data_IF_298741691696
#
_entry.id   IF_298741691696
#
_cell.length_a   1.000
_cell.length_b   1.000
_cell.length_c   1.000
_cell.angle_alpha   90.00
_cell.angle_beta   90.00
_cell.angle_gamma   90.00
#
_symmetry.space_group_name_H-M   'P 1'
#
loop_
_entity.id
_entity.type
_entity.pdbx_description
1 polymer ?
#
# COMPACT_ATOMS: atom_id res chain seq x y z
N UNK A 1 42.89 43.37 -86.58
CA UNK A 1 42.80 42.33 -87.02
C UNK A 1 42.72 41.04 -86.31
N UNK A 2 41.80 39.98 -86.29
CA UNK A 2 41.99 39.09 -85.42
C UNK A 2 42.42 38.60 -84.16
N UNK A 3 41.55 38.56 -83.23
CA UNK A 3 41.69 37.88 -82.18
C UNK A 3 41.21 36.31 -82.24
N UNK A 4 41.79 35.14 -81.29
CA UNK A 4 41.54 34.13 -81.52
C UNK A 4 41.11 33.96 -79.99
N UNK A 5 40.28 32.89 -79.70
CA UNK A 5 39.89 32.86 -77.97
C UNK A 5 40.46 32.01 -77.90
N UNK A 6 40.21 32.41 -75.88
CA UNK A 6 40.94 32.05 -74.78
C UNK A 6 39.75 30.61 -74.53
N UNK A 7 40.32 29.65 -74.27
CA UNK A 7 40.00 28.15 -73.77
C UNK A 7 39.71 28.71 -72.00
N UNK A 8 38.50 28.57 -71.87
CA UNK A 8 38.20 28.42 -70.12
C UNK A 8 37.75 26.80 -69.42
N UNK A 9 39.08 26.58 -68.59
CA UNK A 9 38.65 25.22 -68.14
C UNK A 9 38.13 25.49 -67.10
N UNK A 10 37.04 24.33 -67.10
CA UNK A 10 36.11 24.10 -65.94
C UNK A 10 36.43 23.25 -65.12
N UNK A 11 36.88 23.50 -64.05
CA UNK A 11 37.38 22.82 -62.60
C UNK A 11 35.23 22.06 -62.10
N UNK A 12 35.76 21.05 -61.86
CA UNK A 12 34.61 20.02 -61.60
C UNK A 12 35.45 19.74 -59.78
N UNK A 13 34.27 20.14 -58.87
CA UNK A 13 34.23 19.94 -57.74
C UNK A 13 33.65 18.77 -57.88
N UNK A 14 33.89 17.61 -57.05
CA UNK A 14 33.40 16.60 -56.82
C UNK A 14 32.91 16.51 -55.52
N UNK A 15 31.75 16.97 -55.25
CA UNK A 15 31.58 16.79 -53.26
C UNK A 15 31.10 15.21 -53.11
N UNK A 16 32.07 14.98 -52.05
CA UNK A 16 31.91 13.14 -51.94
C UNK A 16 30.98 13.87 -50.37
N UNK A 17 29.86 13.22 -50.60
CA UNK A 17 28.81 13.19 -49.49
C UNK A 17 29.11 11.55 -48.64
N UNK A 18 29.49 11.72 -47.72
CA UNK A 18 29.67 11.17 -46.30
C UNK A 18 28.29 10.75 -46.03
N UNK A 19 27.61 10.01 -45.97
CA UNK A 19 26.75 9.37 -45.60
C UNK A 19 26.88 8.60 -43.87
N UNK A 20 27.33 9.35 -42.75
CA UNK A 20 27.02 8.78 -41.66
C UNK A 20 25.82 7.62 -41.61
N UNK A 21 25.37 6.66 -41.88
CA UNK A 21 24.79 5.77 -41.37
C UNK A 21 24.93 5.49 -39.78
N UNK A 22 24.11 5.92 -39.12
CA UNK A 22 23.93 6.05 -37.77
C UNK A 22 23.24 4.11 -37.61
N UNK A 23 23.93 3.60 -37.15
CA UNK A 23 23.52 2.31 -37.08
C UNK A 23 22.74 2.54 -35.81
N UNK A 24 21.54 2.53 -35.56
CA UNK A 24 20.66 2.36 -34.42
C UNK A 24 21.01 1.25 -33.55
N UNK A 25 22.05 1.11 -32.78
CA UNK A 25 22.17 -0.54 -32.26
C UNK A 25 20.81 -1.06 -31.39
N UNK A 26 20.36 -1.84 -31.70
CA UNK A 26 19.34 -2.29 -31.07
C UNK A 26 19.79 -3.24 -29.64
N UNK A 27 19.53 -2.52 -28.81
CA UNK A 27 20.13 -2.81 -27.45
C UNK A 27 19.89 -4.67 -27.34
N UNK A 28 21.00 -4.91 -27.38
CA UNK A 28 20.48 -6.94 -26.74
C UNK A 28 19.80 -6.86 -25.71
N UNK A 29 18.99 -8.02 -26.24
CA UNK A 29 17.53 -8.37 -25.07
C UNK A 29 18.66 -8.67 -23.56
N UNK A 30 18.38 -8.38 -22.43
CA UNK A 30 18.48 -7.97 -21.25
C UNK A 30 18.42 -9.51 -20.96
N UNK A 31 19.41 -9.85 -19.95
CA UNK A 31 19.96 -11.20 -19.78
C UNK A 31 18.54 -11.70 -18.84
N UNK A 32 18.08 -12.99 -18.89
CA UNK A 32 16.73 -13.65 -17.88
C UNK A 32 17.12 -12.81 -16.48
N UNK A 33 18.56 -13.12 -16.05
CA UNK A 33 19.28 -12.54 -14.83
C UNK A 33 18.61 -11.14 -14.28
N UNK A 34 18.56 -10.57 -15.59
CA UNK A 34 18.57 -9.23 -15.71
C UNK A 34 16.76 -8.62 -15.57
N UNK A 35 16.06 -9.93 -16.04
CA UNK A 35 14.55 -9.74 -16.20
C UNK A 35 14.29 -9.95 -14.77
N UNK A 36 14.27 -11.05 -14.14
CA UNK A 36 14.00 -11.41 -12.85
C UNK A 36 14.68 -11.47 -11.41
N UNK A 37 13.82 -11.11 -10.05
CA UNK A 37 14.42 -11.60 -9.30
C UNK A 37 14.87 -12.87 -8.75
N UNK A 38 15.67 -13.12 -8.03
CA UNK A 38 15.77 -14.67 -7.33
C UNK A 38 15.30 -14.45 -5.57
N UNK A 39 15.43 -15.99 -5.02
CA UNK A 39 14.82 -15.94 -3.79
C UNK A 39 16.27 -14.79 -2.97
N UNK A 40 17.58 -15.03 -3.48
CA UNK A 40 18.54 -14.68 -2.53
C UNK A 40 18.75 -13.38 -2.69
N UNK A 41 18.06 -12.64 -4.19
CA UNK A 41 17.75 -11.19 -3.84
C UNK A 41 17.74 -10.53 -2.55
N UNK A 42 16.74 -11.18 -1.76
CA UNK A 42 15.72 -10.43 -1.20
C UNK A 42 16.10 -9.46 0.00
N UNK A 43 17.13 -9.76 0.92
CA UNK A 43 17.92 -8.81 1.20
C UNK A 43 18.72 -7.86 0.78
N UNK A 44 19.34 -7.73 -0.61
CA UNK A 44 19.84 -6.98 -1.09
C UNK A 44 19.05 -6.07 -2.21
N UNK A 45 17.69 -6.29 -2.23
CA UNK A 45 16.56 -5.32 -2.80
C UNK A 45 15.94 -4.19 -1.66
N UNK A 46 16.11 -3.09 -1.92
CA UNK A 46 15.26 -1.71 -1.51
C UNK A 46 14.25 -1.70 -1.43
N UNK A 47 13.42 -2.33 -0.61
CA UNK A 47 11.89 -2.28 0.03
C UNK A 47 11.31 -1.29 1.11
N UNK A 48 9.97 -1.13 0.55
CA UNK A 48 9.40 -0.39 1.72
C UNK A 48 8.06 -1.28 2.18
N UNK A 49 7.75 -1.41 2.95
CA UNK A 49 6.72 -1.60 3.74
C UNK A 49 5.58 -0.85 4.17
N UNK A 50 4.79 -0.70 3.23
CA UNK A 50 4.01 0.70 3.21
C UNK A 50 2.56 0.67 4.59
N UNK A 51 2.60 0.31 5.34
CA UNK A 51 1.10 -0.30 6.12
C UNK A 51 2.05 -1.49 7.43
N UNK A 52 2.51 -1.31 8.00
CA UNK A 52 2.93 -1.70 9.80
C UNK A 52 2.64 -0.75 10.77
N UNK A 53 2.14 -1.32 11.79
CA UNK A 53 2.01 -1.08 13.45
C UNK A 53 2.66 -0.75 14.32
N UNK A 54 3.78 -0.09 14.17
CA UNK A 54 5.01 0.01 15.24
C UNK A 54 5.09 0.92 16.72
N UNK A 55 5.06 0.27 17.38
CA UNK A 55 4.81 1.30 19.03
C UNK A 55 5.83 1.26 19.63
N UNK A 56 6.37 1.88 20.48
CA UNK A 56 7.75 1.77 21.18
C UNK A 56 9.08 2.28 20.26
N UNK A 57 9.98 1.47 21.07
CA UNK A 57 11.54 1.92 20.69
C UNK A 57 11.62 0.75 19.61
N UNK A 58 11.15 -0.50 19.60
CA UNK A 58 11.33 -1.00 18.50
C UNK A 58 12.56 -1.50 17.74
N UNK A 59 13.74 -1.49 18.44
CA UNK A 59 15.26 -2.02 18.29
C UNK A 59 15.42 -3.13 17.22
N UNK A 60 14.59 -4.05 17.84
CA UNK A 60 15.02 -5.37 17.15
C UNK A 60 13.90 -5.84 16.17
N UNK A 61 12.63 -5.72 15.43
CA UNK A 61 12.14 -5.37 14.68
C UNK A 61 12.96 -4.11 13.42
N UNK A 62 13.12 -2.87 14.03
CA UNK A 62 14.10 -2.19 13.01
C UNK A 62 15.72 -3.20 12.74
N UNK A 63 15.96 -3.72 13.18
CA UNK A 63 17.21 -4.15 13.17
C UNK A 63 17.08 -5.14 11.68
N UNK A 64 15.84 -5.88 12.05
CA UNK A 64 15.30 -7.42 10.91
C UNK A 64 14.84 -6.44 9.68
N UNK A 65 14.22 -5.16 9.91
CA UNK A 65 14.05 -4.57 8.54
C UNK A 65 14.99 -4.05 7.74
N UNK A 66 15.78 -3.55 8.76
CA UNK A 66 17.34 -2.92 7.70
C UNK A 66 18.14 -4.30 6.97
N UNK A 67 17.90 -5.60 8.06
CA UNK A 67 18.47 -6.73 7.21
C UNK A 67 18.00 -7.12 6.12
N UNK A 68 16.92 -6.84 6.19
CA UNK A 68 15.74 -7.63 5.08
C UNK A 68 15.79 -6.17 4.20
N UNK A 69 16.33 -5.07 3.79
CA UNK A 69 15.78 -4.75 3.33
C UNK A 69 14.84 -3.43 2.91
N UNK A 70 14.23 -3.21 4.26
CA UNK A 70 12.80 -2.24 4.06
C UNK A 70 13.16 -1.24 4.27
N UNK A 71 12.63 -0.52 4.17
CA UNK A 71 11.85 1.23 5.04
C UNK A 71 10.72 1.07 5.27
N UNK A 72 10.28 1.44 6.28
CA UNK A 72 8.85 1.29 6.61
C UNK A 72 7.75 2.61 6.80
N UNK A 73 6.72 2.86 6.77
CA UNK A 73 5.29 3.41 7.13
C UNK A 73 4.43 2.93 8.56
N UNK A 74 4.76 3.40 9.55
CA UNK A 74 4.31 3.31 10.59
C UNK A 74 2.83 4.17 10.27
N UNK A 75 1.97 3.07 11.03
CA UNK A 75 0.37 3.73 10.67
C UNK A 75 -0.13 4.06 12.32
N UNK A 76 -0.09 5.25 12.79
CA UNK A 76 -1.18 5.48 13.81
C UNK A 76 -2.74 5.12 13.67
N UNK A 77 -3.58 4.65 14.49
CA UNK A 77 -4.78 3.97 14.23
C UNK A 77 -5.50 4.53 15.87
N UNK A 78 -6.71 4.62 15.28
CA UNK A 78 -7.62 4.98 16.55
C UNK A 78 -8.47 3.38 17.21
N UNK A 79 -7.58 2.77 17.26
CA UNK A 79 -7.57 1.45 17.87
C UNK A 79 -7.81 1.05 18.99
N UNK A 80 -8.70 0.17 20.17
CA UNK A 80 -9.10 0.01 21.21
C UNK A 80 -8.08 -0.65 21.52
N UNK A 81 -7.53 -1.84 21.14
CA UNK A 81 -6.24 -2.25 22.06
C UNK A 81 -4.86 -1.68 21.11
N UNK A 82 -4.69 -0.96 20.94
CA UNK A 82 -3.25 0.16 20.74
C UNK A 82 -2.93 1.04 21.92
N UNK A 83 -1.85 1.57 22.10
CA UNK A 83 -1.78 2.76 22.98
C UNK A 83 -2.58 4.24 22.40
N UNK A 84 -3.04 4.72 23.26
CA UNK A 84 -3.21 6.14 23.00
C UNK A 84 -2.79 6.93 21.46
N UNK A 85 -3.70 7.78 20.65
CA UNK A 85 -2.92 8.31 19.65
C UNK A 85 -2.03 8.58 19.74
N UNK A 86 -1.94 9.42 21.15
CA UNK A 86 -0.40 10.36 21.57
C UNK A 86 0.56 9.74 21.83
N UNK A 87 0.80 8.44 22.16
CA UNK A 87 1.96 7.52 22.58
C UNK A 87 2.11 7.29 21.13
N UNK A 88 1.27 6.90 20.42
CA UNK A 88 1.61 6.22 18.90
C UNK A 88 2.35 7.65 18.37
N UNK A 89 1.92 8.43 18.39
CA UNK A 89 2.59 9.97 17.28
C UNK A 89 3.83 9.74 18.06
N UNK A 90 4.49 9.82 19.42
CA UNK A 90 5.42 10.18 20.25
C UNK A 90 6.34 9.03 19.56
N UNK A 91 6.26 7.66 19.90
CA UNK A 91 6.67 6.33 19.22
C UNK A 91 6.92 6.81 17.90
N UNK A 92 6.22 7.04 17.22
CA UNK A 92 6.25 7.05 15.69
C UNK A 92 7.53 8.11 14.97
N UNK A 93 7.13 9.37 15.87
CA UNK A 93 8.28 10.41 15.68
C UNK A 93 9.59 10.07 16.12
N UNK A 94 9.70 9.21 17.24
CA UNK A 94 11.00 8.78 18.07
C UNK A 94 11.88 7.95 17.30
N UNK A 95 10.96 7.21 16.10
CA UNK A 95 11.42 5.86 15.54
C UNK A 95 12.02 7.00 14.47
N UNK A 96 11.42 7.53 13.73
CA UNK A 96 11.62 8.90 12.10
C UNK A 96 12.77 9.11 12.43
N UNK A 97 13.07 10.15 14.15
CA UNK A 97 14.43 10.44 14.19
C UNK A 97 15.41 9.56 14.80
N UNK A 98 15.32 8.18 15.04
CA UNK A 98 16.68 7.20 15.20
C UNK A 98 17.09 6.69 13.65
N UNK A 99 16.06 6.61 12.85
CA UNK A 99 16.22 5.77 11.73
C UNK A 99 15.53 6.90 11.03
N UNK A 100 16.42 7.86 10.58
CA UNK A 100 16.14 8.66 9.17
C UNK A 100 16.44 8.09 7.72
N UNK A 101 15.13 8.22 6.92
CA UNK A 101 15.54 8.01 5.70
C UNK A 101 14.99 6.19 5.57
N UNK A 102 14.89 5.93 7.16
CA UNK A 102 14.33 4.49 7.45
C UNK A 102 12.76 4.55 7.58
N UNK A 103 12.17 5.43 7.99
CA UNK A 103 10.74 5.27 9.14
C UNK A 103 10.13 6.93 8.46
N UNK A 104 8.89 6.67 7.60
CA UNK A 104 8.09 7.18 7.65
C UNK A 104 6.95 6.89 8.75
N UNK A 105 5.83 8.00 8.57
CA UNK A 105 4.40 7.72 9.56
C UNK A 105 2.96 8.39 8.63
N UNK A 106 2.01 7.93 9.26
CA UNK A 106 0.75 8.15 8.69
C UNK A 106 0.26 8.33 10.01
N UNK A 107 -0.38 9.60 10.29
CA UNK A 107 -1.55 9.70 11.62
C UNK A 107 -2.76 9.38 11.62
N UNK A 108 -3.52 9.61 12.33
CA UNK A 108 -4.91 9.35 12.56
C UNK A 108 -5.78 10.49 13.33
N UNK A 109 -6.33 10.37 13.60
CA UNK A 109 -7.68 10.96 14.56
C UNK A 109 -8.51 10.46 15.38
N UNK A 110 -8.89 10.88 16.94
CA UNK A 110 -10.06 10.26 17.73
C UNK A 110 -11.32 10.68 16.92
N UNK A 111 -12.09 9.52 16.99
CA UNK A 111 -13.65 9.40 16.93
C UNK A 111 -14.27 9.80 18.33
N UNK A 112 -13.45 10.16 19.35
CA UNK A 112 -14.09 10.32 20.86
C UNK A 112 -15.05 11.36 20.39
N UNK A 113 -16.34 11.62 20.88
CA UNK A 113 -16.63 12.80 21.08
C UNK A 113 -17.19 13.12 19.76
N UNK A 114 -16.94 12.55 19.00
CA UNK A 114 -17.75 12.47 17.66
C UNK A 114 -19.37 13.23 17.55
N UNK A 115 -20.06 13.19 18.35
CA UNK A 115 -21.70 13.38 18.61
C UNK A 115 -21.89 15.09 19.07
N UNK A 116 -20.01 15.89 19.82
CA UNK A 116 -20.04 17.08 19.79
C UNK A 116 -19.68 17.82 18.34
N UNK A 117 -20.23 19.24 18.21
CA UNK A 117 -20.32 20.13 17.56
C UNK A 117 -18.44 20.79 17.65
N UNK A 118 -17.56 20.43 18.67
CA UNK A 118 -16.20 20.54 18.83
C UNK A 118 -15.24 19.50 18.38
N UNK A 119 -15.56 18.17 18.24
CA UNK A 119 -14.55 17.19 17.58
C UNK A 119 -14.52 17.69 16.29
N UNK A 120 -14.94 18.16 15.30
CA UNK A 120 -14.15 18.08 14.10
C UNK A 120 -12.85 19.56 14.19
N UNK A 121 -13.00 20.58 14.93
CA UNK A 121 -12.10 21.14 15.09
C UNK A 121 -11.04 20.35 16.30
N UNK A 122 -11.35 19.02 16.97
CA UNK A 122 -10.19 18.63 18.07
C UNK A 122 -9.48 17.99 16.74
N UNK A 123 -10.13 16.98 15.95
CA UNK A 123 -9.55 16.20 15.24
C UNK A 123 -8.62 16.95 14.21
N UNK A 124 -9.01 18.26 13.75
CA UNK A 124 -8.35 18.94 12.55
C UNK A 124 -6.68 19.48 13.45
N UNK A 125 -6.95 19.81 14.83
CA UNK A 125 -5.06 20.14 15.82
C UNK A 125 -4.85 19.12 16.26
N UNK A 126 -5.06 17.61 16.04
CA UNK A 126 -4.53 16.71 16.47
C UNK A 126 -3.80 16.26 14.75
N UNK A 127 -4.71 16.29 14.10
CA UNK A 127 -3.74 16.68 12.59
C UNK A 127 -2.91 17.51 12.06
N UNK A 128 -3.00 18.28 12.83
CA UNK A 128 -1.77 19.67 12.64
C UNK A 128 -0.71 19.24 13.01
N UNK A 129 -0.87 18.57 14.45
CA UNK A 129 0.19 17.99 15.17
C UNK A 129 1.09 17.03 14.44
N UNK A 130 0.24 16.01 14.37
CA UNK A 130 0.81 15.28 12.87
C UNK A 130 1.79 15.82 12.02
N UNK A 131 1.28 16.51 11.68
CA UNK A 131 1.76 17.22 10.18
C UNK A 131 2.78 18.01 10.63
N UNK A 132 2.95 18.51 11.35
CA UNK A 132 3.90 19.48 12.25
C UNK A 132 4.66 18.52 12.50
N UNK A 133 5.20 17.07 13.11
CA UNK A 133 5.77 16.44 13.14
C UNK A 133 6.54 15.40 11.90
N UNK A 134 5.81 15.63 10.74
CA UNK A 134 5.77 15.46 9.33
C UNK A 134 5.37 13.73 9.22
N UNK A 135 4.24 13.73 9.48
CA UNK A 135 3.27 13.05 9.11
C UNK A 135 2.91 12.85 7.32
N UNK A 136 2.90 12.04 6.52
CA UNK A 136 2.82 11.63 5.17
C UNK A 136 1.50 11.70 5.32
N UNK A 137 0.26 11.16 6.06
CA UNK A 137 -0.82 10.36 5.61
C UNK A 137 -2.17 10.64 6.77
N UNK A 138 -2.80 10.18 6.48
CA UNK A 138 -3.76 9.90 7.04
C UNK A 138 -4.61 8.65 7.43
N UNK A 139 -4.73 7.99 8.27
CA UNK A 139 -5.55 6.85 8.42
C UNK A 139 -6.77 6.95 9.25
N UNK A 140 -7.67 6.30 8.33
CA UNK A 140 -9.17 6.27 8.68
C UNK A 140 -9.17 4.82 9.54
N UNK A 141 -9.81 4.51 10.51
CA UNK A 141 -9.89 2.91 10.61
C UNK A 141 -11.34 2.50 10.37
N UNK A 142 -11.70 1.07 10.69
CA UNK A 142 -12.68 0.57 10.08
C UNK A 142 -14.14 0.90 11.20
N UNK A 143 -13.18 1.27 12.47
CA UNK A 143 -14.27 1.76 13.74
C UNK A 143 -15.35 2.26 12.93
N UNK A 144 -15.50 3.78 11.53
CA UNK A 144 -16.40 4.37 10.87
C UNK A 144 -16.65 3.53 9.95
N UNK A 145 -18.31 3.15 10.20
CA UNK A 145 -18.70 2.30 9.47
C UNK A 145 -19.53 0.67 9.77
N UNK A 146 -18.64 0.82 11.37
CA UNK A 146 -18.73 -0.58 11.24
C UNK A 146 -19.09 -0.69 13.10
N UNK A 147 -18.07 0.47 13.94
CA UNK A 147 -18.86 0.60 15.73
C UNK A 147 -18.95 1.81 15.73
N UNK A 148 -18.72 3.13 14.98
CA UNK A 148 -19.07 4.64 15.67
C UNK A 148 -20.25 4.49 15.04
N UNK A 149 -20.91 5.60 16.52
CA UNK A 149 -22.55 5.57 16.26
C UNK A 149 -22.66 7.32 16.68
N UNK A 150 -23.71 7.33 16.28
CA UNK A 150 -24.38 9.06 16.52
C UNK A 150 -25.19 9.17 17.87
N UNK A 151 -25.17 9.88 17.99
CA UNK A 151 -26.15 10.21 19.13
C UNK A 151 -27.57 9.69 18.99
N UNK A 152 -28.46 9.24 18.26
CA UNK A 152 -29.46 8.61 17.84
C UNK A 152 -29.38 7.07 17.71
N UNK A 153 -28.47 6.71 17.89
CA UNK A 153 -27.83 5.14 17.95
C UNK A 153 -27.54 4.52 16.30
N UNK A 154 -27.53 5.22 15.19
CA UNK A 154 -27.64 5.44 14.20
C UNK A 154 -25.73 4.51 13.49
N UNK A 155 -25.34 3.65 12.74
CA UNK A 155 -24.21 4.11 12.13
C UNK A 155 -23.34 4.73 11.49
N UNK A 156 -22.53 5.47 11.78
CA UNK A 156 -21.94 6.66 11.19
C UNK A 156 -21.01 6.27 10.42
N UNK A 157 -21.08 6.55 9.12
CA UNK A 157 -20.82 5.71 8.00
C UNK A 157 -19.40 6.98 7.16
N UNK A 158 -18.55 6.31 5.85
CA UNK A 158 -17.37 6.67 5.62
C UNK A 158 -17.83 8.48 4.89
N UNK A 159 -19.00 8.31 4.49
CA UNK A 159 -19.39 9.50 3.49
C UNK A 159 -20.30 10.68 4.67
N UNK A 160 -20.13 10.39 6.18
CA UNK A 160 -21.05 11.41 6.65
C UNK A 160 -20.44 12.66 6.74
N UNK A 161 -21.09 13.91 6.74
CA UNK A 161 -20.70 15.10 6.06
C UNK A 161 -19.68 15.82 7.54
N UNK A 162 -19.84 15.04 8.44
CA UNK A 162 -18.78 15.97 9.44
C UNK A 162 -17.48 15.54 9.37
N UNK A 163 -16.91 14.48 8.34
CA UNK A 163 -16.12 14.24 7.85
C UNK A 163 -15.07 15.29 6.55
N UNK A 164 -16.31 15.96 6.50
CA UNK A 164 -16.29 16.84 5.25
C UNK A 164 -15.04 17.99 5.37
N UNK A 165 -14.71 18.51 6.36
CA UNK A 165 -13.79 19.42 6.75
C UNK A 165 -12.64 18.61 6.84
N UNK A 166 -12.23 17.66 7.21
CA UNK A 166 -11.03 16.70 7.02
C UNK A 166 -10.92 16.09 5.96
N UNK A 167 -11.74 15.72 5.18
CA UNK A 167 -11.02 15.20 4.26
C UNK A 167 -11.28 16.17 2.80
N UNK A 168 -11.72 16.92 2.46
CA UNK A 168 -11.80 18.36 1.62
C UNK A 168 -10.37 19.03 2.22
N UNK A 169 -9.52 18.80 3.03
CA UNK A 169 -8.52 19.31 3.13
C UNK A 169 -7.58 18.56 2.81
N UNK A 170 -7.36 17.07 3.26
CA UNK A 170 -6.71 16.35 2.26
C UNK A 170 -6.47 16.22 1.10
N UNK A 171 -7.95 16.70 0.27
CA UNK A 171 -7.82 16.51 -1.41
C UNK A 171 -7.11 17.74 -1.52
N UNK A 172 -7.41 18.64 -0.72
CA UNK A 172 -6.38 20.40 -1.05
C UNK A 172 -5.18 20.24 -0.82
N UNK A 173 -4.59 19.92 -0.03
CA UNK A 173 -3.51 19.55 0.21
C UNK A 173 -2.68 18.61 -0.23
N UNK A 174 -3.14 17.56 -0.89
CA UNK A 174 -2.77 16.42 -1.29
C UNK A 174 -1.86 15.83 -0.68
N UNK A 175 -2.76 15.36 0.63
CA UNK A 175 -2.01 14.41 1.18
C UNK A 175 -3.14 13.32 1.28
N UNK A 176 -2.16 11.94 1.99
CA UNK A 176 -2.97 10.67 1.62
C UNK A 176 -3.69 10.38 2.45
N UNK A 177 -5.07 10.28 2.23
CA UNK A 177 -6.00 8.94 2.93
C UNK A 177 -5.86 7.90 2.97
N UNK A 178 -5.39 6.84 3.93
CA UNK A 178 -5.21 5.60 4.30
C UNK A 178 -6.54 5.19 3.97
N UNK A 179 -7.40 4.33 3.91
CA UNK A 179 -9.16 4.25 3.93
C UNK A 179 -8.91 2.87 4.68
N UNK A 180 -9.31 2.16 6.07
CA UNK A 180 -9.42 1.33 6.40
C UNK A 180 -11.07 0.90 6.47
N UNK A 181 -12.23 0.54 5.38
CA UNK A 181 -13.35 0.49 5.05
C UNK A 181 -13.81 -1.08 5.21
N UNK A 182 -14.25 -1.43 6.23
CA UNK A 182 -14.92 -2.60 6.14
C UNK A 182 -13.66 -3.86 6.58
N UNK A 183 -13.90 -4.83 7.03
CA UNK A 183 -13.19 -6.19 7.10
C UNK A 183 -13.55 -7.24 5.85
N UNK A 184 -12.15 -8.05 5.89
CA UNK A 184 -12.52 -9.18 4.34
C UNK A 184 -14.40 -9.63 4.42
N UNK A 185 -14.82 -9.71 3.51
CA UNK A 185 -15.80 -10.70 3.46
C UNK A 185 -16.64 -11.52 4.58
N UNK A 186 -15.04 -12.67 4.34
CA UNK A 186 -15.15 -13.46 5.54
C UNK A 186 -15.75 -13.52 6.60
N UNK A 187 -16.00 -11.85 6.95
CA UNK A 187 -16.46 -11.28 8.27
C UNK A 187 -18.09 -11.39 8.62
N UNK A 188 -18.71 -11.55 6.84
CA UNK A 188 -19.82 -11.48 7.17
C UNK A 188 -20.06 -12.68 6.59
N UNK A 189 -19.90 -13.93 6.65
CA UNK A 189 -19.72 -15.11 6.20
C UNK A 189 -19.82 -15.98 7.61
N UNK A 190 -21.01 -17.39 7.36
CA UNK A 190 -20.54 -17.98 8.22
C UNK A 190 -18.96 -19.48 8.63
N UNK A 191 -18.86 -19.34 9.68
CA UNK A 191 -17.62 -20.20 9.61
C UNK A 191 -16.57 -21.12 8.08
N UNK A 192 -17.80 -21.82 7.99
CA UNK A 192 -17.88 -23.32 7.35
C UNK A 192 -17.43 -22.89 5.49
N UNK A 193 -18.04 -21.33 5.64
CA UNK A 193 -17.89 -20.48 3.51
C UNK A 193 -16.61 -19.66 3.86
N UNK A 194 -15.99 -19.10 5.16
CA UNK A 194 -14.82 -18.59 4.94
C UNK A 194 -13.47 -19.04 4.43
N UNK A 195 -12.96 -18.25 3.30
CA UNK A 195 -12.08 -19.35 2.76
C UNK A 195 -10.79 -19.05 3.10
N UNK A 196 -9.88 -18.38 4.14
CA UNK A 196 -8.59 -18.28 4.69
C UNK A 196 -9.01 -19.02 6.42
N UNK A 197 -8.24 -19.16 6.82
CA UNK A 197 -8.05 -20.37 8.38
C UNK A 197 -7.55 -18.88 9.15
N UNK A 198 -7.00 -17.95 8.29
CA UNK A 198 -6.27 -17.15 9.67
C UNK A 198 -7.26 -16.15 9.79
N UNK A 199 -8.83 -15.57 8.93
CA UNK A 199 -9.87 -14.62 9.19
C UNK A 199 -10.82 -15.55 10.02
N UNK A 200 -10.90 -16.94 10.01
CA UNK A 200 -11.82 -17.64 10.56
C UNK A 200 -11.27 -17.90 12.18
N UNK A 201 -10.14 -18.07 12.44
CA UNK A 201 -9.24 -17.51 13.98
C UNK A 201 -9.55 -16.20 14.84
N UNK A 202 -9.16 -15.31 13.85
CA UNK A 202 -9.74 -13.90 14.22
C UNK A 202 -10.77 -13.49 14.94
N UNK A 203 -12.18 -14.45 13.54
CA UNK A 203 -13.12 -13.60 14.12
C UNK A 203 -13.96 -14.51 15.12
N UNK A 204 -13.04 -16.00 15.98
CA UNK A 204 -12.96 -16.33 16.98
C UNK A 204 -12.74 -15.61 17.79
N UNK A 205 -11.62 -15.42 18.18
CA UNK A 205 -11.43 -14.77 19.07
C UNK A 205 -11.80 -12.89 19.37
N UNK A 206 -12.39 -12.67 18.21
CA UNK A 206 -12.94 -11.48 17.83
C UNK A 206 -14.16 -11.17 17.86
N UNK A 207 -15.02 -11.40 18.54
CA UNK A 207 -16.67 -11.64 17.79
C UNK A 207 -17.14 -10.70 17.90
N UNK A 208 -17.32 -9.47 18.71
CA UNK A 208 -17.30 -8.12 18.54
C UNK A 208 -17.23 -7.87 17.02
N UNK A 209 -16.14 -8.06 16.40
CA UNK A 209 -15.79 -8.07 14.86
C UNK A 209 -16.72 -8.89 14.21
N UNK A 210 -17.36 -9.87 14.62
CA UNK A 210 -17.70 -10.87 13.64
C UNK A 210 -19.36 -10.34 12.83
N UNK A 211 -19.26 -9.43 11.67
CA UNK A 211 -20.54 -8.72 11.67
C UNK A 211 -21.40 -10.29 11.11
N UNK A 212 -21.26 -11.55 10.50
CA UNK A 212 -22.23 -12.38 10.46
C UNK A 212 -22.86 -12.73 11.72
N UNK A 213 -22.58 -12.20 12.79
CA UNK A 213 -23.45 -12.85 14.06
C UNK A 213 -24.35 -11.50 14.57
N UNK A 214 -24.00 -10.24 13.61
CA UNK A 214 -24.56 -8.86 14.13
C UNK A 214 -25.14 -8.39 12.79
N UNK A 215 -26.77 -8.45 12.82
CA UNK A 215 -27.22 -8.92 11.27
C UNK A 215 -27.82 -6.99 11.59
N UNK A 216 -27.68 -6.69 12.65
CA UNK A 216 -28.22 -5.06 12.90
C UNK A 216 -27.24 -3.98 12.13
N UNK A 217 -25.87 -5.03 12.16
CA UNK A 217 -24.63 -3.80 11.79
C UNK A 217 -24.81 -3.67 10.24
N UNK A 218 -24.12 -2.80 9.55
CA UNK A 218 -23.96 -2.06 8.37
C UNK A 218 -23.73 -3.40 7.47
N UNK A 219 -24.06 -4.09 6.19
CA UNK A 219 -23.38 -4.61 5.63
C UNK A 219 -22.47 -4.32 4.82
N UNK A 220 -21.33 -5.76 4.77
CA UNK A 220 -20.36 -4.94 3.67
C UNK A 220 -20.50 -4.46 2.59
N UNK A 221 -21.71 -4.32 1.68
CA UNK A 221 -21.57 -3.49 0.33
C UNK A 221 -22.27 -1.91 0.52
N UNK A 222 -22.76 -1.90 2.22
CA UNK A 222 -23.29 -0.86 2.25
C UNK A 222 -22.08 0.53 3.12
N UNK A 223 -20.73 -0.50 3.33
CA UNK A 223 -19.96 0.41 4.47
C UNK A 223 -19.29 0.38 2.66
N UNK A 224 -18.59 -0.03 1.62
CA UNK A 224 -18.32 -0.27 0.26
C UNK A 224 -18.92 0.96 -0.55
N UNK A 225 -20.22 1.35 -0.22
CA UNK A 225 -20.88 2.30 -1.03
C UNK A 225 -20.90 3.31 -0.54
N UNK A 226 -20.75 3.67 0.79
CA UNK A 226 -20.44 5.08 1.66
C UNK A 226 -19.16 5.51 1.07
N UNK A 227 -18.01 4.53 1.33
CA UNK A 227 -16.55 5.01 0.60
C UNK A 227 -16.25 5.39 -0.68
N UNK A 228 -17.36 4.40 -1.51
CA UNK A 228 -17.51 5.08 -3.07
C UNK A 228 -17.98 6.29 -2.88
N UNK A 229 -18.98 7.08 -2.27
CA UNK A 229 -19.81 8.14 -2.22
C UNK A 229 -19.03 8.82 -2.18
N UNK A 230 -17.71 8.81 -0.69
CA UNK A 230 -17.11 10.02 -0.60
C UNK A 230 -15.81 10.16 -1.46
N UNK A 231 -15.51 8.96 -2.39
CA UNK A 231 -14.47 8.81 -3.12
C UNK A 231 -15.10 9.80 -4.17
N UNK A 232 -16.31 9.70 -4.53
CA UNK A 232 -17.24 10.42 -5.48
C UNK A 232 -17.23 12.10 -5.75
N UNK A 233 -17.16 12.49 -4.40
CA UNK A 233 -17.83 13.59 -3.81
C UNK A 233 -15.69 14.48 -3.89
N UNK A 234 -15.04 13.42 -3.42
CA UNK A 234 -13.37 13.90 -3.41
C UNK A 234 -12.51 13.55 -4.56
N UNK A 235 -12.70 13.74 -5.93
CA UNK A 235 -12.79 12.95 -7.26
C UNK A 235 -10.50 12.94 -7.29
N UNK A 236 -10.34 14.04 -6.51
CA UNK A 236 -8.47 14.26 -6.54
C UNK A 236 -8.06 14.13 -5.12
N UNK A 237 -8.55 13.56 -4.30
CA UNK A 237 -8.29 13.08 -3.17
C UNK A 237 -7.42 11.70 -3.30
N UNK A 238 -6.33 11.88 -3.14
CA UNK A 238 -4.87 10.88 -3.17
C UNK A 238 -6.02 9.93 -1.81
N UNK A 239 -6.14 8.37 -2.65
CA UNK A 239 -6.67 7.91 -1.25
C UNK A 239 -5.31 6.21 -1.56
N UNK A 240 -5.81 5.63 -0.48
CA UNK A 240 -4.67 4.39 -0.60
C UNK A 240 -6.13 3.34 0.37
N UNK A 241 -6.83 2.08 -0.69
CA UNK A 241 -7.67 1.74 -0.19
C UNK A 241 -6.84 0.51 0.35
N UNK A 242 -6.46 0.74 1.86
CA UNK A 242 -5.88 -0.33 2.09
C UNK A 242 -6.59 -1.85 2.33
N UNK A 243 -5.46 -3.06 2.61
CA UNK A 243 -6.49 -4.39 2.44
C UNK A 243 -7.00 -4.64 1.18
N UNK A 244 -6.52 -4.44 0.00
CA UNK A 244 -6.91 -4.79 -1.32
C UNK A 244 -8.52 -3.89 -1.56
N UNK A 245 -8.32 -2.80 -0.76
CA UNK A 245 -9.99 -1.81 -0.85
C UNK A 245 -11.18 -2.96 -0.22
N UNK A 246 -10.53 -3.59 0.57
CA UNK A 246 -12.02 -5.00 1.37
C UNK A 246 -12.40 -5.22 0.41
N UNK A 247 -11.63 -5.71 -0.47
CA UNK A 247 -11.95 -6.85 -1.77
C UNK A 247 -11.52 -7.87 -2.63
N UNK A 248 -10.73 -8.05 -1.29
CA UNK A 248 -9.88 -8.73 -1.10
C UNK A 248 -10.19 -10.57 -2.08
N UNK A 249 -11.30 -10.79 -1.78
CA UNK A 249 -11.67 -12.40 -2.44
C UNK A 249 -11.84 -12.50 -3.69
N UNK A 250 -11.57 -11.45 -4.63
CA UNK A 250 -11.86 -11.55 -6.13
C UNK A 250 -10.83 -10.36 -6.60
N UNK A 251 -9.99 -10.59 -7.43
CA UNK A 251 -8.86 -9.18 -8.03
C UNK A 251 -9.53 -8.60 -9.11
N UNK A 252 -10.79 -9.12 -9.56
CA UNK A 252 -11.43 -8.25 -10.99
C UNK A 252 -12.25 -7.16 -9.87
N UNK A 253 -13.06 -7.51 -9.19
CA UNK A 253 -13.79 -6.88 -7.77
C UNK A 253 -12.72 -5.50 -7.74
N UNK A 254 -11.21 -5.51 -7.13
CA UNK A 254 -10.18 -4.90 -7.15
C UNK A 254 -9.78 -4.07 -8.51
N UNK A 255 -9.84 -4.39 -9.48
CA UNK A 255 -9.36 -4.02 -10.30
C UNK A 255 -10.63 -2.67 -10.91
N UNK A 256 -12.04 -3.50 -10.91
CA UNK A 256 -12.97 -2.64 -11.19
C UNK A 256 -13.14 -1.25 -9.58
N UNK A 257 -12.91 -1.76 -8.96
CA UNK A 257 -12.84 -0.19 -8.25
C UNK A 257 -11.46 0.71 -8.41
N UNK A 258 -10.07 0.06 -8.65
CA UNK A 258 -9.10 0.75 -9.94
C UNK A 258 -9.70 1.48 -10.90
N UNK A 259 -10.20 0.78 -11.49
CA UNK A 259 -10.86 1.74 -12.97
C UNK A 259 -11.59 2.76 -12.58
N UNK A 260 -12.53 2.34 -11.70
CA UNK A 260 -13.89 3.71 -11.07
C UNK A 260 -12.73 5.00 -10.87
N UNK A 261 -12.09 4.71 -9.68
CA UNK A 261 -11.39 5.35 -9.38
C UNK A 261 -9.62 5.95 -9.15
N UNK A 262 -9.57 6.86 -10.42
CA UNK A 262 -7.76 6.88 -10.93
C UNK A 262 -7.00 7.35 -9.74
N UNK A 263 -7.34 8.32 -8.88
CA UNK A 263 -6.81 8.70 -8.01
C UNK A 263 -6.62 7.47 -6.73
N UNK A 264 -7.40 6.83 -6.85
CA UNK A 264 -6.76 5.49 -5.89
C UNK A 264 -5.69 4.26 -6.15
N UNK A 265 -4.90 4.18 -4.63
CA UNK A 265 -3.93 2.96 -4.85
C UNK A 265 -4.64 1.80 -4.33
N UNK A 266 -4.30 0.49 -3.90
CA UNK A 266 -4.59 -0.21 -2.92
C UNK A 266 -3.24 -0.43 -2.02
N UNK A 267 -3.03 -1.09 -1.15
CA UNK A 267 -1.62 -2.36 -0.83
C UNK A 267 -2.71 -3.59 -0.41
N UNK A 268 -1.50 -4.12 -0.03
CA UNK A 268 -1.85 -6.06 -0.23
C UNK A 268 -1.85 -6.28 1.47
N UNK A 269 -1.21 -5.07 2.61
CA UNK A 269 -1.80 -5.53 3.89
C UNK A 269 -2.61 -6.77 4.10
N UNK A 270 -1.78 -7.87 5.29
CA UNK A 270 -2.95 -8.87 5.66
C UNK A 270 -3.63 -9.35 4.33
N UNK A 271 -3.51 -8.94 2.97
CA UNK A 271 -4.41 -9.72 2.58
C UNK A 271 -3.27 -10.64 1.11
N UNK A 272 -1.86 -10.47 1.50
CA UNK A 272 -1.41 -11.92 0.23
C UNK A 272 -1.92 -13.17 0.37
N UNK A 273 -2.16 -13.63 1.57
CA UNK A 273 -2.90 -15.11 1.60
C UNK A 273 -4.25 -15.10 0.72
N UNK A 274 -4.99 -13.87 0.68
CA UNK A 274 -6.17 -13.89 -0.47
C UNK A 274 -6.04 -14.21 -1.80
N UNK A 275 -4.26 -13.28 -2.06
CA UNK A 275 -3.90 -13.77 -3.33
C UNK A 275 -3.26 -14.45 -3.76
N UNK A 276 -2.77 -15.58 -2.70
CA UNK A 276 -2.31 -16.85 -3.15
C UNK A 276 -3.62 -17.66 -2.90
N UNK A 277 -4.79 -17.82 -1.92
CA UNK A 277 -5.49 -18.57 -2.38
C UNK A 277 -6.21 -18.53 -3.39
N UNK A 278 -6.51 -17.48 -4.03
CA UNK A 278 -6.86 -17.13 -5.76
C UNK A 278 -5.83 -17.81 -6.59
N UNK A 279 -4.78 -17.61 -6.87
CA UNK A 279 -3.52 -17.90 -7.35
C UNK A 279 -3.70 -19.61 -7.35
N UNK A 280 -3.82 -20.18 -6.27
CA UNK A 280 -3.90 -21.84 -6.24
C UNK A 280 -5.47 -22.59 -7.18
N UNK A 281 -5.67 -21.51 -7.62
CA UNK A 281 -7.14 -21.81 -8.49
C UNK A 281 -6.58 -20.96 -10.12
N UNK A 282 -6.47 -20.13 -10.17
CA UNK A 282 -6.01 -19.25 -11.35
C UNK A 282 -4.50 -18.49 -10.97
N UNK A 283 -3.57 -18.76 -11.03
CA UNK A 283 -2.36 -18.19 -10.70
C UNK A 283 -2.14 -16.73 -12.29
N UNK A 284 -2.61 -17.63 -13.39
CA UNK A 284 -2.55 -16.46 -14.11
C UNK A 284 -3.65 -15.36 -14.19
N UNK A 285 -4.57 -15.23 -13.63
CA UNK A 285 -5.67 -14.22 -13.49
C UNK A 285 -5.17 -13.31 -12.06
N UNK A 286 -4.16 -14.03 -10.91
CA UNK A 286 -3.47 -13.17 -10.23
C UNK A 286 -2.20 -12.03 -10.92
N UNK A 287 -1.75 -13.31 -11.11
CA UNK A 287 -0.40 -12.20 -11.86
C UNK A 287 -1.21 -11.46 -13.10
N UNK A 288 -2.12 -11.33 -13.81
CA UNK A 288 -2.40 -10.27 -14.75
C UNK A 288 -2.98 -8.91 -14.21
N UNK A 289 -3.68 -9.51 -12.87
CA UNK A 289 -3.90 -8.65 -12.08
C UNK A 289 -3.02 -7.43 -11.69
N UNK A 290 -1.61 -8.00 -10.99
CA UNK A 290 -0.69 -7.38 -10.56
C UNK A 290 0.02 -6.88 -11.65
N UNK A 291 -0.05 -7.22 -12.96
CA UNK A 291 0.69 -6.98 -13.99
C UNK A 291 0.21 -5.62 -14.37
N UNK A 292 -1.62 -5.35 -14.73
CA UNK A 292 -2.10 -4.54 -15.02
C UNK A 292 -2.02 -3.57 -14.24
N UNK A 293 -1.81 -3.47 -13.14
CA UNK A 293 -2.43 -2.30 -11.98
C UNK A 293 -1.11 -2.21 -10.97
N UNK A 294 0.32 -2.29 -11.59
CA UNK A 294 1.50 -2.21 -11.13
C UNK A 294 1.68 -1.02 -10.79
N UNK A 295 1.15 -0.11 -11.34
CA UNK A 295 1.71 1.11 -10.76
C UNK A 295 0.57 2.21 -9.60
N UNK A 296 -0.04 1.23 -9.44
CA UNK A 296 -1.27 1.39 -8.41
C UNK A 296 -1.56 0.55 -7.27
N UNK A 297 -0.55 -0.44 -7.32
CA UNK A 297 -0.37 -1.66 -5.81
C UNK A 297 0.62 -1.07 -4.83
N UNK A 298 0.43 -1.30 -3.50
CA UNK A 298 1.69 -1.04 -2.61
C UNK A 298 1.92 -2.26 -1.65
N UNK A 299 3.67 -2.74 -1.12
CA UNK A 299 3.21 -3.68 -0.64
C UNK A 299 3.27 -3.10 1.15
N UNK A 300 2.46 -4.20 1.63
CA UNK A 300 2.74 -3.83 2.99
C UNK A 300 2.31 -4.88 3.71
N UNK A 301 2.39 -5.40 5.06
CA UNK A 301 2.14 -6.60 5.66
C UNK A 301 1.06 -6.51 6.68
N UNK A 302 1.03 -5.58 7.27
CA UNK A 302 -0.12 -5.16 7.94
C UNK A 302 0.48 -5.53 9.42
N UNK A 303 2.06 -5.91 9.72
CA UNK A 303 2.50 -6.29 11.08
C UNK A 303 2.18 -5.59 12.22
N UNK A 304 1.85 -5.68 13.48
CA UNK A 304 2.06 -4.71 14.53
C UNK A 304 3.16 -5.08 15.19
N UNK A 305 4.04 -4.76 15.97
CA UNK A 305 4.98 -4.74 16.96
C UNK A 305 4.97 -3.33 18.04
N UNK A 306 4.41 -4.44 19.20
CA UNK A 306 4.70 -3.73 20.16
C UNK A 306 5.49 -3.64 21.63
N UNK A 307 6.11 -2.54 22.28
CA UNK A 307 6.86 -2.53 23.63
C UNK A 307 6.78 -3.91 24.30
N UNK A 308 5.91 -4.74 24.50
CA UNK A 308 5.71 -6.50 24.53
C UNK A 308 6.31 -7.09 23.89
N UNK A 309 6.67 -7.09 22.45
CA UNK A 309 6.58 -8.02 21.72
C UNK A 309 8.56 -7.70 21.39
N UNK A 310 9.20 -8.21 22.83
CA UNK A 310 10.37 -8.38 23.17
C UNK A 310 10.67 -9.97 22.52
N UNK A 311 10.21 -10.33 22.34
CA UNK A 311 10.50 -11.97 21.69
C UNK A 311 11.15 -12.22 20.86
N UNK A 312 12.63 -12.41 20.12
CA UNK A 312 13.24 -12.48 19.20
C UNK A 312 12.33 -13.96 18.15
N UNK A 313 11.23 -15.05 18.69
CA UNK A 313 10.63 -15.55 17.83
C UNK A 313 9.66 -14.21 17.15
N UNK A 314 8.85 -13.47 17.27
CA UNK A 314 8.53 -12.96 16.42
C UNK A 314 9.11 -11.98 15.55
N UNK A 315 10.33 -11.66 15.32
CA UNK A 315 10.96 -11.16 14.86
C UNK A 315 11.24 -12.29 13.74
N UNK A 316 11.54 -13.10 14.05
CA UNK A 316 11.94 -13.97 13.17
C UNK A 316 10.53 -14.44 12.70
N UNK A 317 9.12 -14.55 12.89
CA UNK A 317 7.72 -14.59 12.41
C UNK A 317 7.81 -13.55 11.03
N UNK A 318 7.94 -12.49 11.68
CA UNK A 318 8.13 -11.48 10.60
C UNK A 318 8.91 -11.65 9.53
N UNK A 319 10.32 -11.87 9.69
CA UNK A 319 10.98 -11.94 8.26
C UNK A 319 10.63 -13.15 7.65
N UNK A 320 10.02 -13.99 8.16
CA UNK A 320 9.75 -15.53 7.28
C UNK A 320 8.40 -14.68 6.53
N UNK A 321 7.80 -14.18 6.80
CA UNK A 321 6.37 -13.82 6.27
C UNK A 321 7.08 -12.90 5.15
N UNK A 322 8.21 -12.34 5.38
CA UNK A 322 8.04 -11.35 4.79
C UNK A 322 8.89 -11.92 3.56
N UNK A 323 9.53 -12.82 3.96
CA UNK A 323 10.59 -13.94 2.80
C UNK A 323 9.30 -14.84 2.16
N UNK A 324 8.19 -15.19 2.66
CA UNK A 324 7.11 -16.01 1.76
C UNK A 324 6.17 -15.10 0.90
N UNK A 325 6.17 -14.17 1.29
CA UNK A 325 5.65 -12.61 0.10
C UNK A 325 6.57 -12.70 -0.97
N UNK A 326 7.72 -12.07 -0.50
CA UNK A 326 8.77 -12.33 -1.88
C UNK A 326 8.63 -13.21 -2.90
N UNK A 327 8.86 -14.81 -1.95
CA UNK A 327 9.16 -15.63 -2.87
C UNK A 327 7.50 -16.25 -3.78
N UNK A 328 6.63 -15.55 -2.96
CA UNK A 328 5.40 -15.42 -3.82
C UNK A 328 5.14 -14.79 -5.14
N UNK A 329 5.84 -13.56 -4.87
CA UNK A 329 5.52 -12.77 -5.99
C UNK A 329 7.19 -12.73 -7.05
N UNK A 330 8.38 -13.32 -6.60
CA UNK A 330 9.33 -13.03 -7.35
C UNK A 330 9.63 -15.20 -8.52
N UNK A 331 9.09 -15.83 -7.38
CA UNK A 331 9.80 -17.13 -8.14
C UNK A 331 8.30 -17.94 -8.26
N UNK A 332 8.69 -18.68 -9.42
CA UNK A 332 7.55 -19.88 -9.94
C UNK A 332 7.19 -20.81 -9.07
N UNK A 333 7.70 -21.07 -8.03
CA UNK A 333 8.29 -22.12 -6.98
C UNK A 333 6.61 -22.37 -6.48
N UNK A 334 6.69 -24.01 -6.33
CA UNK A 334 5.52 -24.72 -5.36
C UNK A 334 5.38 -24.22 -3.97
N UNK A 335 4.72 -23.99 -3.73
CA UNK A 335 3.90 -23.75 -2.28
C UNK A 335 3.05 -23.76 -1.65
N UNK A 336 2.72 -24.06 -0.40
CA UNK A 336 2.03 -24.38 0.26
C UNK A 336 1.38 -23.37 1.42
N UNK A 337 0.34 -22.60 1.74
CA UNK A 337 -0.23 -22.31 2.81
C UNK A 337 -1.35 -23.10 3.95
N UNK A 338 -0.51 -22.28 5.35
CA UNK A 338 -1.66 -22.92 6.54
C UNK A 338 -2.56 -22.63 6.49
N UNK A 339 -3.08 -21.35 5.60
CA UNK A 339 -4.07 -21.35 5.83
C UNK A 339 -5.31 -21.57 5.03
N UNK A 340 -5.08 -22.49 4.00
CA UNK A 340 -6.22 -23.33 3.14
C UNK A 340 -5.36 -24.52 2.92
N UNK A 341 -5.98 -25.35 1.76
CA UNK A 341 -5.91 -26.78 1.07
C UNK A 341 -5.16 -26.44 -0.10
N UNK A 342 -4.42 -27.38 -0.37
CA UNK A 342 -3.80 -27.46 -1.74
C UNK A 342 -2.75 -26.64 -1.48
N UNK A 343 -2.02 -26.79 -3.01
CA UNK A 343 -0.16 -26.12 -3.82
C UNK A 343 -0.88 -24.81 -4.48
N UNK A 344 -0.03 -23.78 -4.24
CA UNK A 344 -0.09 -22.43 -5.66
C UNK A 344 1.59 -22.56 -6.15
N UNK A 345 1.09 -21.89 -7.07
CA UNK A 345 3.02 -21.48 -7.75
C UNK A 345 2.66 -20.12 -7.47
N UNK A 346 4.64 -19.78 -7.35
CA UNK A 346 4.62 -18.38 -7.33
C UNK A 346 4.42 -17.69 -8.71
N UNK A 347 4.00 -16.11 -8.81
CA UNK A 347 3.78 -15.37 -9.74
C UNK A 347 4.84 -15.01 -10.90
N UNK A 348 6.06 -15.26 -10.34
CA UNK A 348 7.37 -15.10 -11.32
C UNK A 348 6.86 -13.90 -11.61
N UNK A 349 7.16 -12.52 -10.95
CA UNK A 349 6.75 -10.98 -11.80
C UNK A 349 8.04 -10.38 -12.42
N UNK A 350 8.03 -9.88 -13.62
CA UNK A 350 9.04 -9.17 -13.41
C UNK A 350 10.27 -8.17 -12.51
N UNK A 351 11.31 -8.16 -12.69
CA UNK A 351 11.85 -6.68 -11.61
C UNK A 351 11.38 -5.21 -11.77
N UNK A 352 10.79 -4.96 -13.07
CA UNK A 352 10.28 -3.81 -13.16
C UNK A 352 8.85 -3.85 -12.12
N UNK A 353 8.37 -4.70 -12.38
CA UNK A 353 6.68 -5.03 -11.49
C UNK A 353 6.90 -4.96 -9.91
N UNK A 354 8.35 -5.99 -9.51
CA UNK A 354 8.05 -6.36 -8.31
C UNK A 354 8.97 -4.94 -7.87
N UNK A 355 9.74 -4.07 -8.31
CA UNK A 355 10.23 -2.34 -7.81
C UNK A 355 9.30 -1.74 -7.44
N UNK A 356 8.02 -1.89 -8.28
CA UNK A 356 7.24 -0.73 -8.48
C UNK A 356 6.25 -0.83 -6.91
N UNK A 357 5.33 -2.51 -6.75
CA UNK A 357 4.62 -2.81 -5.77
C UNK A 357 5.94 -3.13 -4.46
N UNK A 358 6.87 -3.18 -4.37
CA UNK A 358 7.53 -2.83 -3.04
C UNK A 358 8.34 -1.74 -2.91
N UNK A 359 8.36 -1.06 -3.75
CA UNK A 359 8.88 0.47 -3.64
C UNK A 359 8.65 1.61 -3.97
N UNK A 360 8.41 2.01 -5.81
CA UNK A 360 8.19 2.65 -6.59
C UNK A 360 7.06 3.90 -6.35
N UNK A 361 6.01 2.77 -6.03
CA UNK A 361 4.78 3.24 -5.87
C UNK A 361 4.30 4.06 -4.58
N UNK A 362 4.97 3.17 -3.52
CA UNK A 362 4.90 4.26 -1.88
C UNK A 362 5.83 5.42 -1.95
N UNK A 363 7.17 5.04 -2.68
CA UNK A 363 7.69 7.11 -2.97
C UNK A 363 7.11 7.62 -3.70
N UNK A 364 6.16 7.50 -5.25
CA UNK A 364 5.59 8.32 -5.37
C UNK A 364 3.98 8.86 -4.58
N UNK A 365 3.47 7.94 -3.99
CA UNK A 365 2.54 8.00 -3.29
C UNK A 365 2.56 8.89 -2.01
N UNK A 366 3.83 8.96 -1.67
CA UNK A 366 3.64 9.47 -0.06
C UNK A 366 5.03 10.34 -0.20
N UNK A 367 5.63 10.94 -1.73
CA UNK A 367 6.46 12.28 -1.78
C UNK A 367 7.54 12.46 -1.19
N UNK A 368 8.51 11.99 -1.12
CA UNK A 368 9.93 12.30 -0.42
C UNK A 368 9.39 11.96 1.57
N UNK A 369 8.55 10.88 1.88
CA UNK A 369 8.50 10.45 3.21
C UNK A 369 10.00 9.81 3.75
N UNK A 370 11.11 9.00 3.03
CA UNK A 370 11.98 8.67 3.36
C UNK A 370 13.46 9.41 2.95
N UNK A 371 13.04 10.86 2.32
CA UNK A 371 13.96 11.18 2.19
C UNK A 371 14.97 11.64 3.30
N UNK A 372 16.15 11.39 3.83
CA UNK A 372 17.02 12.00 5.11
C UNK A 372 17.06 13.34 4.83
N UNK A 373 17.18 14.17 3.52
CA UNK A 373 17.72 15.59 3.44
C UNK A 373 16.34 16.12 3.71
N UNK A 374 15.25 15.99 4.00
CA UNK A 374 13.98 16.86 3.87
C UNK A 374 14.06 17.14 5.82
N UNK A 375 14.74 18.44 5.47
CA UNK A 375 14.44 19.13 6.67
C UNK A 375 12.85 19.47 7.38
N UNK A 376 13.09 19.06 8.95
CA UNK A 376 11.73 18.85 9.73
C UNK A 376 11.48 20.95 9.42
#
# INVERSE_FOLDING_TARGET
MKAAPGRTARFCVLLALAQCACAAGAAAPASPAARFYALEDFGHVDKIDAHVHVHGSAERFMAQAIADGFRILTINVDYPDFPPIGEQQRAAVSLRQRYPGRVAFAETFSVEGFASPAWSAAARRQLDSGFAQGAVGVKIWKNIGMALRDADGSYVMPDDARFEPIIARLERDHIVLLGHQAEPLNCWLPFEKMTVRSDRAYFREHPQYYMYRHPEMPTHEAILAARDRMLRAHPALRFDAVHLASLEWDVDRVAAFLDRFPNADVDVAARMVHLEYQAARDPQKVRRFLMRYQDRILYGSDVSYGPDDSDPAEVAAIHSDWLADWRFLVTADRMHSEDFDGAFRGLHLPRTVVDKIYRRNAEGLFGGAWDATRKQ
#
